data_IF_039591321626
#
_entry.id   IF_039591321626
#
_cell.length_a   1.000
_cell.length_b   1.000
_cell.length_c   1.000
_cell.angle_alpha   90.00
_cell.angle_beta   90.00
_cell.angle_gamma   90.00
#
_symmetry.space_group_name_H-M   'P 1'
#
loop_
_entity.id
_entity.type
_entity.pdbx_description
1 polymer ?
#
# COMPACT_ATOMS: atom_id res chain seq x y z
N UNK A 1 -20.32 8.74 28.76
CA UNK A 1 -19.94 7.22 28.54
C UNK A 1 -18.82 6.97 27.36
N UNK A 2 -17.77 7.20 27.33
CA UNK A 2 -17.10 7.30 25.68
C UNK A 2 -17.22 5.81 24.86
N UNK A 3 -17.71 5.92 23.73
CA UNK A 3 -17.75 4.86 23.38
C UNK A 3 -16.27 4.39 22.47
N UNK A 4 -16.27 2.61 23.40
CA UNK A 4 -14.84 2.14 23.24
C UNK A 4 -14.33 2.00 21.69
N UNK A 5 -13.61 3.14 21.19
CA UNK A 5 -13.42 2.94 20.11
C UNK A 5 -12.71 1.54 19.17
N UNK A 6 -13.06 1.31 17.87
CA UNK A 6 -12.97 -0.52 18.03
C UNK A 6 -11.57 -1.30 18.23
N UNK A 7 -11.09 -2.03 18.85
CA UNK A 7 -9.83 -2.20 19.47
C UNK A 7 -8.59 -2.24 18.28
N UNK A 8 -9.28 -2.62 17.11
CA UNK A 8 -8.59 -2.85 15.91
C UNK A 8 -8.31 -1.73 15.22
N UNK A 9 -8.97 -1.03 15.31
CA UNK A 9 -8.64 0.18 14.70
C UNK A 9 -7.92 1.36 15.49
N UNK A 10 -7.71 1.12 16.77
CA UNK A 10 -7.05 2.00 17.37
C UNK A 10 -5.38 1.65 17.26
N UNK A 11 -5.55 -0.12 17.67
CA UNK A 11 -3.84 -0.90 16.94
C UNK A 11 -3.56 -0.22 16.00
N UNK A 12 -4.11 -0.42 15.04
CA UNK A 12 -4.00 -0.06 13.25
C UNK A 12 -3.49 1.50 13.48
N UNK A 13 -4.05 2.42 13.73
CA UNK A 13 -3.56 3.72 14.13
C UNK A 13 -2.87 4.25 15.12
N UNK A 14 -1.95 3.43 16.04
CA UNK A 14 -0.90 3.04 16.45
C UNK A 14 0.19 2.69 15.86
N UNK A 15 -0.23 1.56 15.17
CA UNK A 15 1.01 1.02 14.07
C UNK A 15 1.58 1.94 12.96
N UNK A 16 0.20 2.85 12.64
CA UNK A 16 0.70 3.83 11.75
C UNK A 16 1.59 5.46 12.15
N UNK A 17 1.34 5.37 13.17
CA UNK A 17 2.15 6.29 14.20
C UNK A 17 3.76 6.03 14.28
N UNK A 18 4.23 4.87 13.67
CA UNK A 18 5.34 4.70 13.84
C UNK A 18 6.27 5.03 12.34
N UNK A 19 5.32 5.10 11.48
CA UNK A 19 5.38 5.10 10.07
C UNK A 19 6.33 6.35 9.51
N UNK A 20 6.33 7.38 10.39
CA UNK A 20 6.75 8.97 9.66
C UNK A 20 7.75 9.49 10.92
N UNK A 21 9.06 8.52 10.92
CA UNK A 21 9.95 9.76 11.65
C UNK A 21 11.49 8.99 10.58
N UNK A 22 11.04 8.19 9.98
CA UNK A 22 12.75 7.51 9.39
C UNK A 22 12.70 7.87 7.65
N UNK A 23 12.08 8.30 7.34
CA UNK A 23 11.69 8.77 5.88
C UNK A 23 13.27 9.34 5.30
N UNK A 24 14.32 8.72 5.93
CA UNK A 24 15.68 9.85 5.21
C UNK A 24 15.75 9.31 4.05
N UNK A 25 16.35 10.14 3.45
CA UNK A 25 15.96 10.64 1.86
C UNK A 25 16.74 10.34 0.68
N UNK A 26 17.44 9.02 1.11
CA UNK A 26 17.99 8.38 -0.47
C UNK A 26 18.02 7.20 -0.20
N UNK A 27 18.08 6.27 1.15
CA UNK A 27 18.09 4.83 1.00
C UNK A 27 16.84 4.14 1.08
N UNK A 28 15.80 4.75 0.93
CA UNK A 28 14.22 4.00 1.44
C UNK A 28 13.90 3.27 0.08
N UNK A 29 14.37 3.22 -0.78
CA UNK A 29 14.56 2.37 -2.08
C UNK A 29 13.62 0.76 -1.95
N UNK A 30 14.76 0.34 -1.29
CA UNK A 30 14.99 -1.30 -1.05
C UNK A 30 13.56 -1.28 -0.01
N UNK A 31 14.24 -0.16 1.59
CA UNK A 31 13.04 -0.67 2.12
C UNK A 31 11.30 -0.04 1.50
N UNK A 32 11.26 0.73 1.06
CA UNK A 32 9.73 0.81 0.38
C UNK A 32 9.55 -0.50 -0.42
N UNK A 33 10.07 -1.06 -1.27
CA UNK A 33 10.52 -2.11 -2.29
C UNK A 33 9.74 -3.71 -0.86
N UNK A 34 10.71 -3.61 -0.16
CA UNK A 34 10.34 -4.52 0.85
C UNK A 34 8.93 -4.22 1.15
N UNK A 35 8.36 -3.15 1.88
CA UNK A 35 6.97 -2.80 2.39
C UNK A 35 6.09 -2.97 1.18
N UNK A 36 6.09 -2.75 0.00
CA UNK A 36 5.63 -3.23 -1.03
C UNK A 36 5.50 -4.59 -1.67
N UNK A 37 6.16 -5.42 -1.54
CA UNK A 37 6.16 -6.31 -1.09
C UNK A 37 5.73 -7.71 -0.19
N UNK A 38 5.58 -6.89 0.93
CA UNK A 38 4.83 -7.10 2.02
C UNK A 38 3.16 -6.93 2.07
N UNK A 39 3.08 -6.17 1.52
CA UNK A 39 1.52 -5.47 1.17
C UNK A 39 0.80 -6.37 -0.26
N UNK A 40 1.74 -6.48 -0.77
CA UNK A 40 1.00 -7.60 -1.84
C UNK A 40 0.56 -8.75 -1.55
N UNK A 41 1.82 -9.62 -0.61
CA UNK A 41 1.57 -10.94 0.04
C UNK A 41 0.20 -10.53 1.13
N UNK A 42 0.47 -9.57 1.75
CA UNK A 42 -1.22 -10.05 2.55
C UNK A 42 -2.32 -9.52 1.66
N UNK A 43 -2.32 -8.82 1.05
CA UNK A 43 -3.51 -8.43 -0.29
C UNK A 43 -3.67 -9.78 -0.87
N UNK A 44 -2.54 -10.60 -1.50
CA UNK A 44 -2.68 -12.17 -2.08
C UNK A 44 -3.54 -12.65 -0.85
N UNK A 45 -3.11 -13.15 0.28
CA UNK A 45 -3.42 -14.14 1.68
C UNK A 45 -5.17 -13.96 1.24
N UNK A 46 -5.14 -12.52 1.79
CA UNK A 46 -6.72 -12.02 1.95
C UNK A 46 -7.80 -12.09 0.63
N UNK A 47 -7.15 -12.10 -0.90
CA UNK A 47 -7.86 -12.54 -1.60
C UNK A 47 -8.62 -13.98 -2.00
N UNK A 48 -6.71 -14.58 -1.82
CA UNK A 48 -7.08 -15.93 -1.84
C UNK A 48 -8.32 -16.62 -1.13
N UNK A 49 -8.17 -16.02 0.71
CA UNK A 49 -9.17 -17.00 1.54
C UNK A 49 -10.23 -16.53 0.87
N UNK A 50 -11.11 -14.96 0.54
CA UNK A 50 -11.82 -14.70 0.08
C UNK A 50 -12.46 -15.77 -0.96
N UNK A 51 -11.79 -16.02 -2.34
CA UNK A 51 -12.18 -16.36 -3.69
C UNK A 51 -11.95 -18.38 -3.17
N UNK A 52 -11.37 -18.67 -2.29
CA UNK A 52 -11.79 -19.65 -1.33
C UNK A 52 -13.07 -20.38 -1.11
N UNK A 53 -12.90 -19.26 0.17
CA UNK A 53 -14.42 -19.59 1.02
C UNK A 53 -15.76 -19.49 -0.40
N UNK A 54 -15.77 -18.30 -1.25
CA UNK A 54 -16.74 -18.29 -2.33
C UNK A 54 -16.88 -19.55 -2.95
N UNK A 55 -15.43 -20.46 -3.52
CA UNK A 55 -15.81 -21.64 -4.23
C UNK A 55 -16.36 -22.23 -3.08
N UNK A 56 -15.64 -22.63 -1.84
CA UNK A 56 -16.47 -23.64 -1.06
C UNK A 56 -18.03 -23.63 -0.57
N UNK A 57 -18.52 -22.49 -0.63
CA UNK A 57 -20.25 -22.28 -0.59
C UNK A 57 -21.00 -22.54 -1.88
N UNK A 58 -19.89 -22.60 -3.22
CA UNK A 58 -20.91 -22.66 -4.42
C UNK A 58 -20.61 -23.90 -4.80
N UNK A 59 -20.00 -24.84 -4.02
CA UNK A 59 -19.61 -26.52 -4.32
C UNK A 59 -20.63 -27.54 -4.33
N UNK A 60 -20.45 -28.07 -5.40
CA UNK A 60 -22.00 -28.91 -5.50
C UNK A 60 -23.51 -28.29 -5.74
N UNK A 61 -23.40 -27.16 -5.86
CA UNK A 61 -24.80 -26.38 -6.04
C UNK A 61 -25.43 -26.34 -7.47
N UNK A 62 -26.41 -26.13 -8.14
CA UNK A 62 -27.14 -25.80 -8.84
C UNK A 62 -26.53 -24.41 -9.43
N UNK A 63 -26.87 -23.60 -10.19
CA UNK A 63 -26.46 -22.33 -10.88
C UNK A 63 -27.19 -21.30 -9.47
N UNK A 64 -28.41 -21.56 -10.26
CA UNK A 64 -29.20 -20.47 -8.73
C UNK A 64 -28.84 -20.82 -7.49
N UNK A 65 -29.02 -21.76 -6.81
CA UNK A 65 -28.50 -22.24 -5.87
C UNK A 65 -26.87 -21.65 -5.18
N UNK A 66 -25.83 -21.60 -6.07
CA UNK A 66 -24.50 -21.28 -6.47
C UNK A 66 -24.56 -19.68 -5.99
N UNK A 67 -25.43 -19.11 -6.92
CA UNK A 67 -25.33 -17.44 -7.09
C UNK A 67 -25.48 -16.88 -5.15
N UNK A 68 -27.13 -17.86 -5.11
CA UNK A 68 -27.66 -17.22 -3.81
C UNK A 68 -26.82 -17.89 -2.59
N UNK A 69 -26.21 -19.39 -2.83
CA UNK A 69 -25.06 -18.77 -1.35
C UNK A 69 -23.52 -18.11 -1.21
N UNK A 70 -23.72 -17.58 -2.53
CA UNK A 70 -21.98 -16.63 -2.99
C UNK A 70 -23.11 -15.31 -2.06
N UNK A 71 -23.83 -14.90 -2.97
CA UNK A 71 -24.31 -13.81 -2.24
C UNK A 71 -24.27 -13.85 -0.54
N UNK A 72 -24.91 -14.56 -0.33
CA UNK A 72 -25.12 -15.27 1.42
C UNK A 72 -23.39 -15.15 2.21
N UNK A 73 -22.76 -15.49 1.42
CA UNK A 73 -21.65 -15.30 1.71
C UNK A 73 -20.56 -13.74 1.85
N UNK A 74 -20.75 -13.44 1.02
CA UNK A 74 -20.31 -12.09 0.79
C UNK A 74 -21.08 -11.14 1.59
N UNK A 75 -21.84 -11.72 2.19
CA UNK A 75 -23.06 -10.51 3.21
C UNK A 75 -22.40 -10.28 4.37
N UNK A 76 -21.51 -11.42 4.84
CA UNK A 76 -21.47 -11.53 6.08
C UNK A 76 -20.25 -11.21 6.77
N UNK A 77 -20.26 -10.01 7.94
CA UNK A 77 -19.73 -8.96 8.15
C UNK A 77 -18.14 -8.84 8.03
N UNK A 78 -17.57 -10.28 8.03
CA UNK A 78 -16.34 -10.79 8.25
C UNK A 78 -15.39 -10.57 6.71
N UNK A 79 -16.39 -10.85 6.01
CA UNK A 79 -16.27 -10.91 4.18
C UNK A 79 -15.92 -9.25 3.86
N UNK A 80 -16.99 -8.52 4.07
CA UNK A 80 -17.01 -7.07 3.97
C UNK A 80 -15.67 -6.58 4.43
N UNK A 81 -15.64 -6.98 5.48
CA UNK A 81 -14.48 -6.33 6.38
C UNK A 81 -13.22 -6.97 5.56
N UNK A 82 -12.98 -8.15 5.37
CA UNK A 82 -11.75 -8.25 4.54
C UNK A 82 -11.41 -8.08 3.35
N UNK A 83 -12.81 -8.07 3.06
CA UNK A 83 -13.06 -7.08 1.51
C UNK A 83 -12.61 -5.62 1.68
N UNK A 84 -13.07 -4.75 2.40
CA UNK A 84 -12.70 -3.10 2.78
C UNK A 84 -10.95 -3.18 2.77
N UNK A 85 -10.23 -4.02 3.44
CA UNK A 85 -8.63 -4.19 3.99
C UNK A 85 -8.06 -4.52 2.57
N UNK A 86 -8.38 -5.64 2.02
CA UNK A 86 -8.15 -6.39 0.78
C UNK A 86 -8.07 -4.52 -0.34
N UNK A 87 -9.35 -4.13 0.29
CA UNK A 87 -9.53 -2.56 -1.02
C UNK A 87 -8.27 -1.60 -0.72
N UNK A 88 -8.40 -1.56 0.61
CA UNK A 88 -7.40 -0.76 1.44
C UNK A 88 -5.71 -0.64 0.82
N UNK A 89 -5.19 -1.69 0.79
CA UNK A 89 -3.99 -2.65 0.44
C UNK A 89 -3.46 -2.29 -1.07
N UNK A 90 -4.34 -2.64 -1.56
CA UNK A 90 -4.43 -1.64 -3.03
C UNK A 90 -4.35 -0.27 -2.88
N UNK A 91 -5.21 0.37 -2.49
CA UNK A 91 -5.01 1.70 -2.76
C UNK A 91 -3.52 2.34 -2.04
N UNK A 92 -3.23 1.54 -0.53
CA UNK A 92 -2.08 1.88 -0.24
C UNK A 92 -0.57 1.61 -0.87
N UNK A 93 -0.85 0.46 -2.05
CA UNK A 93 0.27 0.04 -3.14
C UNK A 93 0.33 0.94 -4.38
N UNK A 94 -0.57 1.61 -4.84
CA UNK A 94 -0.55 2.90 -5.68
C UNK A 94 -0.57 3.88 -4.93
N UNK A 95 -0.47 4.58 -3.60
CA UNK A 95 -0.01 5.67 -3.24
C UNK A 95 1.85 5.11 -2.75
N UNK A 96 2.28 4.26 -2.66
CA UNK A 96 3.60 3.83 -2.55
C UNK A 96 3.97 4.27 -3.65
N UNK A 97 4.10 3.60 -5.16
CA UNK A 97 4.00 3.60 -6.28
C UNK A 97 4.41 5.14 -6.77
N UNK A 98 3.50 5.98 -6.63
CA UNK A 98 3.46 7.42 -6.84
C UNK A 98 4.50 8.34 -5.79
N UNK A 99 4.92 7.73 -4.41
CA UNK A 99 5.88 8.17 -3.62
C UNK A 99 7.24 7.90 -4.10
N UNK A 100 7.17 6.81 -4.83
CA UNK A 100 8.95 6.24 -5.57
C UNK A 100 8.61 6.72 -6.42
N UNK A 101 7.52 7.10 -7.54
CA UNK A 101 7.89 8.02 -8.70
C UNK A 101 8.39 9.85 -8.06
N UNK A 102 7.83 10.08 -7.28
CA UNK A 102 8.01 11.49 -7.20
C UNK A 102 9.34 11.78 -6.16
N UNK A 103 9.78 10.44 -5.93
CA UNK A 103 11.24 10.71 -5.23
C UNK A 103 12.46 10.45 -6.17
N UNK A 104 12.17 9.26 -7.41
CA UNK A 104 12.72 9.46 -8.29
C UNK A 104 13.07 10.88 -9.02
N UNK A 105 12.13 11.12 -9.45
CA UNK A 105 12.06 12.64 -10.16
C UNK A 105 12.52 13.78 -9.22
N UNK A 106 12.52 14.10 -8.05
CA UNK A 106 13.32 15.04 -7.05
C UNK A 106 14.47 14.39 -7.74
N UNK A 107 14.89 13.15 -7.54
CA UNK A 107 16.26 12.89 -7.19
C UNK A 107 17.15 13.24 -8.69
N UNK A 108 16.45 12.93 -9.82
CA UNK A 108 16.74 13.24 -10.85
C UNK A 108 17.03 15.02 -10.70
N UNK A 109 16.66 15.71 -10.32
CA UNK A 109 16.17 17.15 -10.42
C UNK A 109 17.54 17.84 -9.53
N UNK A 110 17.75 17.01 -8.57
CA UNK A 110 18.76 17.07 -7.75
C UNK A 110 20.44 17.08 -8.31
N UNK A 111 20.02 15.93 -8.98
CA UNK A 111 21.01 15.73 -9.88
C UNK A 111 22.00 17.05 -10.83
N UNK A 112 20.92 17.28 -11.54
CA UNK A 112 20.60 18.23 -12.39
C UNK A 112 21.39 19.73 -11.49
N UNK A 113 20.54 20.04 -11.12
CA UNK A 113 20.88 21.11 -10.11
C UNK A 113 22.48 21.08 -9.48
N UNK A 114 22.72 20.29 -8.95
CA UNK A 114 24.28 19.77 -8.49
C UNK A 114 25.74 19.98 -10.12
N UNK A 115 24.60 19.33 -10.89
CA UNK A 115 25.80 19.51 -12.33
C UNK A 115 25.59 21.03 -12.59
N UNK A 116 24.92 21.49 -12.51
CA UNK A 116 24.99 23.06 -12.91
C UNK A 116 25.07 24.02 -12.26
N UNK A 117 25.45 23.78 -11.00
CA UNK A 117 26.10 24.57 -9.98
C UNK A 117 27.41 24.48 -10.09
N UNK A 118 28.12 22.96 -10.58
CA UNK A 118 29.07 22.74 -10.79
C UNK A 118 29.76 23.29 -11.85
N UNK A 119 29.13 23.52 -12.99
CA UNK A 119 29.71 24.19 -14.04
C UNK A 119 29.69 25.64 -14.24
N UNK A 120 28.75 26.61 -13.32
CA UNK A 120 28.81 27.85 -13.02
C UNK A 120 29.96 28.38 -12.32
N UNK A 121 30.33 26.95 -11.32
CA UNK A 121 31.21 28.01 -10.66
C UNK A 121 32.65 27.60 -11.26
N UNK A 122 32.96 26.40 -11.76
CA UNK A 122 33.90 26.15 -13.37
C UNK A 122 33.77 27.12 -13.57
N UNK A 123 32.92 28.20 -14.65
CA UNK A 123 32.74 29.06 -15.47
C UNK A 123 33.28 30.64 -14.79
N UNK A 124 32.80 30.78 -13.54
CA UNK A 124 32.95 32.04 -12.20
C UNK A 124 34.81 31.90 -12.19
N UNK A 125 35.16 30.67 -11.82
CA UNK A 125 36.42 30.60 -11.48
C UNK A 125 37.25 30.77 -12.99
N UNK A 126 37.06 30.94 -14.45
CA UNK A 126 37.50 30.58 -15.42
C UNK A 126 37.60 32.10 -16.03
N UNK A 127 36.64 32.99 -15.20
CA UNK A 127 36.12 34.48 -15.72
C UNK A 127 37.24 35.90 -14.64
N UNK A 128 38.04 34.73 -13.98
CA UNK A 128 38.89 35.63 -12.93
C UNK A 128 40.16 35.41 -13.44
#
# INVERSE_FOLDING_TARGET
MKQKENTMVYHFKNWMKGWDARIDTYDNQIELQGRKGKIRECWSVINDFLNMTDSNVMKGKDGIQAGKALVDNQNKKWYKALREVSDTLTVLEFEMEKMMEMNSRKTAEIYRLRNEVGRLRETEQNSI
#
